data_IF_939371890680
#
_entry.id   IF_939371890680
#
_cell.length_a   1.000
_cell.length_b   1.000
_cell.length_c   1.000
_cell.angle_alpha   90.00
_cell.angle_beta   90.00
_cell.angle_gamma   90.00
#
_symmetry.space_group_name_H-M   'P 1'
#
loop_
_entity.id
_entity.type
_entity.pdbx_description
1 polymer ?
#
# COMPACT_ATOMS: atom_id res chain seq x y z
N UNK A 1 -12.25 -17.84 -4.35
CA UNK A 1 -12.33 -17.89 -6.10
C UNK A 1 -13.00 -18.81 -6.53
N UNK A 2 -13.25 -18.29 -8.03
CA UNK A 2 -13.86 -18.82 -9.00
C UNK A 2 -13.12 -19.60 -9.77
N UNK A 3 -13.91 -20.46 -10.93
CA UNK A 3 -13.24 -21.30 -11.81
C UNK A 3 -12.54 -20.66 -12.91
N UNK A 4 -12.94 -19.09 -13.07
CA UNK A 4 -11.83 -18.36 -14.38
C UNK A 4 -10.15 -17.77 -13.22
N UNK A 5 -10.30 -17.34 -12.53
CA UNK A 5 -9.31 -17.06 -11.35
C UNK A 5 -9.03 -18.42 -11.18
N UNK A 6 -8.92 -19.64 -10.50
CA UNK A 6 -8.61 -20.56 -10.05
C UNK A 6 -7.52 -21.20 -11.73
N UNK A 7 -8.28 -20.83 -13.23
CA UNK A 7 -7.76 -21.65 -14.29
C UNK A 7 -6.76 -20.61 -14.70
N UNK A 8 -6.75 -19.72 -14.11
CA UNK A 8 -5.79 -18.25 -14.91
C UNK A 8 -4.53 -18.32 -13.86
N UNK A 9 -4.66 -18.51 -12.47
CA UNK A 9 -3.54 -18.67 -11.28
C UNK A 9 -2.49 -20.28 -12.20
N UNK A 10 -3.54 -21.18 -12.25
CA UNK A 10 -3.23 -22.80 -12.65
C UNK A 10 -2.14 -22.60 -13.94
N UNK A 11 -2.38 -21.60 -15.04
CA UNK A 11 -1.70 -21.44 -15.98
C UNK A 11 -0.69 -20.93 -15.70
N UNK A 12 -0.49 -19.38 -15.06
CA UNK A 12 0.73 -18.59 -14.57
C UNK A 12 1.73 -19.44 -14.15
N UNK A 13 0.83 -20.06 -12.80
CA UNK A 13 1.76 -20.96 -12.16
C UNK A 13 2.49 -21.67 -13.18
N UNK A 14 2.02 -22.78 -13.87
CA UNK A 14 2.80 -23.30 -14.88
C UNK A 14 3.95 -23.36 -15.75
N UNK A 15 4.03 -21.43 -15.86
CA UNK A 15 4.78 -21.44 -17.27
C UNK A 15 5.47 -20.24 -15.98
N UNK A 16 5.56 -20.79 -14.91
CA UNK A 16 6.79 -19.92 -13.83
C UNK A 16 5.88 -18.16 -13.56
N UNK A 17 5.21 -17.65 -13.97
CA UNK A 17 4.77 -16.12 -13.99
C UNK A 17 4.43 -16.07 -12.88
N UNK A 18 4.54 -14.78 -12.58
CA UNK A 18 4.38 -14.41 -10.94
C UNK A 18 3.17 -13.79 -10.77
N UNK A 19 2.11 -14.87 -9.64
CA UNK A 19 0.35 -14.40 -9.42
C UNK A 19 0.98 -13.63 -8.00
N UNK A 20 -0.31 -12.24 -8.33
CA UNK A 20 -0.66 -11.91 -7.06
C UNK A 20 -2.13 -12.45 -6.58
N UNK A 21 -2.30 -13.31 -5.26
CA UNK A 21 -3.23 -13.44 -4.84
C UNK A 21 -3.72 -12.48 -3.57
N UNK A 22 -5.13 -12.22 -4.30
CA UNK A 22 -5.29 -10.47 -3.76
C UNK A 22 -6.62 -10.84 -3.56
N UNK A 23 -7.04 -11.16 -2.03
CA UNK A 23 -8.69 -10.84 -1.56
C UNK A 23 -9.15 -9.59 -1.76
N UNK A 24 -9.87 -9.52 -2.15
CA UNK A 24 -10.96 -8.00 -2.21
C UNK A 24 -12.08 -8.57 -0.96
N UNK A 25 -11.53 -7.60 0.45
CA UNK A 25 -12.77 -7.60 1.12
C UNK A 25 -13.31 -6.50 1.80
N UNK A 26 -14.93 -6.54 1.91
CA UNK A 26 -15.32 -5.70 2.58
C UNK A 26 -15.82 -5.66 3.93
N UNK A 27 -14.99 -5.04 4.74
CA UNK A 27 -14.89 -5.22 6.32
C UNK A 27 -16.62 -5.14 6.62
N UNK A 28 -17.11 -6.22 7.32
CA UNK A 28 -18.77 -6.13 7.95
C UNK A 28 -19.79 -6.50 6.93
N UNK A 29 -18.91 -6.88 5.53
CA UNK A 29 -19.94 -7.79 4.60
C UNK A 29 -19.20 -9.33 4.19
N UNK A 30 -18.11 -9.32 4.30
CA UNK A 30 -17.20 -9.90 3.23
C UNK A 30 -16.41 -10.98 4.39
N UNK A 31 -16.14 -10.07 5.68
CA UNK A 31 -15.42 -9.88 6.64
C UNK A 31 -15.71 -9.86 7.99
N UNK A 32 -15.51 -10.28 9.25
CA UNK A 32 -15.33 -9.47 10.39
C UNK A 32 -15.39 -7.72 10.13
N UNK A 33 -16.10 -7.22 11.08
CA UNK A 33 -15.95 -5.37 11.37
C UNK A 33 -14.97 -5.39 11.84
N UNK A 34 -13.80 -5.92 12.37
CA UNK A 34 -12.82 -5.54 13.13
C UNK A 34 -11.59 -5.66 12.24
N UNK A 35 -10.34 -4.54 12.21
CA UNK A 35 -9.65 -4.65 11.38
C UNK A 35 -8.74 -6.21 11.60
N UNK A 36 -8.21 -6.56 12.74
CA UNK A 36 -7.92 -7.55 12.81
C UNK A 36 -8.54 -8.48 12.57
N UNK A 37 -9.84 -9.11 12.78
CA UNK A 37 -10.73 -9.98 11.67
C UNK A 37 -10.44 -10.06 10.20
N UNK A 38 -10.20 -8.64 9.30
CA UNK A 38 -10.11 -8.77 8.29
C UNK A 38 -8.67 -9.19 7.90
N UNK A 39 -7.39 -8.67 8.79
CA UNK A 39 -6.28 -9.20 8.15
C UNK A 39 -6.24 -10.79 8.46
N UNK A 40 -6.43 -11.34 9.17
CA UNK A 40 -6.72 -12.94 9.30
C UNK A 40 -7.44 -13.57 8.16
N UNK A 41 -8.81 -13.26 7.90
CA UNK A 41 -9.07 -13.47 6.71
C UNK A 41 -8.21 -13.44 5.59
N UNK A 42 -7.82 -11.91 5.36
CA UNK A 42 -7.05 -11.62 3.99
C UNK A 42 -5.81 -12.52 3.96
N UNK A 43 -5.42 -12.90 4.97
CA UNK A 43 -3.80 -13.76 5.10
C UNK A 43 -4.40 -14.95 4.79
N UNK A 44 -5.62 -15.97 5.34
CA UNK A 44 -6.25 -17.17 4.99
C UNK A 44 -6.35 -17.32 3.52
N UNK A 45 -7.09 -16.14 3.13
CA UNK A 45 -7.31 -16.71 1.96
C UNK A 45 -6.42 -16.47 1.01
N UNK A 46 -5.49 -15.81 1.10
CA UNK A 46 -4.46 -15.33 0.10
C UNK A 46 -3.38 -16.66 0.45
N UNK A 47 -3.32 -17.01 1.39
CA UNK A 47 -2.48 -18.33 1.70
C UNK A 47 -3.21 -19.48 1.29
N UNK A 48 -4.31 -19.57 0.88
CA UNK A 48 -4.92 -20.34 0.09
C UNK A 48 -4.94 -20.82 -1.55
N UNK A 49 -4.75 -19.99 -2.13
CA UNK A 49 -4.26 -19.34 -3.99
C UNK A 49 -2.71 -19.69 -3.55
N UNK A 50 -2.11 -18.77 -2.59
CA UNK A 50 -0.51 -19.04 -2.65
C UNK A 50 -0.16 -20.83 -3.16
N UNK A 51 -0.64 -21.64 -1.46
CA UNK A 51 -0.85 -22.85 -1.39
C UNK A 51 -0.88 -23.47 -2.33
N UNK A 52 -1.99 -23.44 -3.39
CA UNK A 52 -2.76 -23.79 -4.85
C UNK A 52 -1.45 -23.64 -5.44
N UNK A 53 -0.86 -22.62 -6.15
CA UNK A 53 0.24 -22.23 -6.50
C UNK A 53 0.99 -23.31 -6.58
N UNK A 54 1.72 -23.23 -5.32
CA UNK A 54 2.91 -23.79 -4.81
C UNK A 54 2.69 -25.54 -5.21
N UNK A 55 1.22 -25.62 -5.18
CA UNK A 55 1.03 -27.47 -5.90
C UNK A 55 1.14 -27.61 -6.96
N UNK A 56 0.63 -26.66 -7.76
CA UNK A 56 0.42 -26.53 -8.99
C UNK A 56 2.01 -26.88 -9.75
N UNK A 57 2.84 -25.60 -9.10
CA UNK A 57 4.50 -25.43 -9.48
C UNK A 57 5.29 -25.50 -8.18
N UNK A 58 6.11 -25.92 -7.46
CA UNK A 58 7.03 -26.21 -6.45
C UNK A 58 7.67 -24.57 -7.00
N UNK A 59 8.16 -23.93 -5.92
CA UNK A 59 8.50 -22.73 -6.19
C UNK A 59 8.35 -21.44 -7.39
N UNK A 60 6.98 -21.50 -7.71
CA UNK A 60 5.79 -20.83 -8.73
C UNK A 60 5.88 -19.46 -7.90
N UNK A 61 6.61 -18.47 -8.81
CA UNK A 61 6.53 -16.91 -7.95
C UNK A 61 5.06 -16.24 -7.47
N UNK A 62 5.02 -16.01 -6.32
CA UNK A 62 3.64 -15.53 -5.65
C UNK A 62 4.17 -14.20 -5.06
N UNK A 63 3.23 -13.29 -4.95
CA UNK A 63 2.62 -11.79 -3.90
C UNK A 63 2.08 -12.08 -3.38
N UNK A 64 1.82 -12.02 -1.87
CA UNK A 64 1.08 -11.99 -1.00
C UNK A 64 0.06 -10.50 -1.15
N UNK A 65 -1.20 -10.56 -1.85
CA UNK A 65 -1.89 -8.92 -1.84
C UNK A 65 -3.30 -8.85 -1.11
N UNK A 66 -3.44 -7.62 -0.76
CA UNK A 66 -4.59 -7.20 0.09
C UNK A 66 -5.31 -5.41 -0.52
N UNK A 67 -6.64 -5.81 -0.77
CA UNK A 67 -7.50 -4.84 -0.73
C UNK A 67 -9.00 -5.00 -0.19
N UNK A 68 -8.34 -4.61 1.28
CA UNK A 68 -9.75 -4.43 1.85
C UNK A 68 -10.05 -2.86 2.10
N UNK A 69 -11.42 -2.96 2.77
CA UNK A 69 -12.28 -1.53 2.33
C UNK A 69 -13.07 -1.77 3.58
N UNK A 70 -13.35 -0.47 4.50
CA UNK A 70 -15.02 -1.17 5.10
C UNK A 70 -15.72 -0.51 4.54
N UNK A 71 -16.96 -0.67 5.12
CA UNK A 71 -18.59 -0.89 4.47
C UNK A 71 -18.83 0.64 5.31
N UNK A 72 -19.77 1.96 4.85
CA UNK A 72 -20.38 2.31 5.32
C UNK A 72 -21.63 1.70 5.43
N UNK A 73 -22.30 1.52 7.27
CA UNK A 73 -23.62 1.45 7.27
C UNK A 73 -24.52 2.01 7.30
N UNK A 74 -24.65 3.26 6.52
CA UNK A 74 -26.02 3.61 6.25
C UNK A 74 -26.11 3.44 4.69
N UNK A 75 -25.17 3.58 4.14
CA UNK A 75 -25.11 3.38 2.13
C UNK A 75 -25.08 2.29 1.92
N UNK A 76 -24.15 1.64 2.36
CA UNK A 76 -23.96 0.05 2.18
C UNK A 76 -22.61 0.04 1.15
N UNK A 77 -21.88 1.02 0.78
CA UNK A 77 -20.71 1.88 -0.16
C UNK A 77 -19.90 1.43 0.52
N UNK A 78 -18.76 0.84 -0.02
CA UNK A 78 -16.97 0.70 0.40
C UNK A 78 -16.57 2.34 1.01
N UNK A 79 -15.92 2.24 1.88
CA UNK A 79 -15.80 3.83 2.04
C UNK A 79 -14.23 3.63 2.20
N UNK A 80 -13.29 4.49 1.33
CA UNK A 80 -12.02 4.89 1.04
C UNK A 80 -11.86 6.06 1.70
N UNK A 81 -10.29 6.34 2.09
CA UNK A 81 -9.38 7.01 2.55
C UNK A 81 -9.88 7.44 4.14
N UNK A 82 -10.37 6.23 4.79
CA UNK A 82 -10.53 6.13 6.15
C UNK A 82 -9.63 5.15 6.73
N UNK A 83 -9.45 5.19 8.02
CA UNK A 83 -7.90 4.60 8.86
C UNK A 83 -8.30 3.44 8.41
N UNK A 84 -9.39 2.61 8.70
CA UNK A 84 -9.71 0.95 8.71
C UNK A 84 -8.61 0.28 7.48
N UNK A 85 -8.87 0.39 6.65
CA UNK A 85 -8.40 0.00 5.42
C UNK A 85 -6.92 0.35 5.59
N UNK A 86 -6.37 1.44 6.29
CA UNK A 86 -5.21 1.34 6.34
C UNK A 86 -4.21 0.59 7.33
N UNK A 87 -5.31 0.65 8.50
CA UNK A 87 -4.66 -0.37 9.66
C UNK A 87 -4.07 -1.97 9.10
N UNK A 88 -5.24 -1.99 8.17
CA UNK A 88 -5.32 -3.37 7.37
C UNK A 88 -4.39 -3.79 6.98
N UNK A 89 -4.00 -2.67 5.53
CA UNK A 89 -2.71 -2.61 4.98
C UNK A 89 -1.36 -2.62 5.71
N UNK A 90 -1.20 -2.09 6.48
CA UNK A 90 -0.22 -2.08 7.85
C UNK A 90 0.19 -3.11 8.20
N UNK A 91 -0.59 -3.65 8.73
CA UNK A 91 -0.83 -4.88 9.76
C UNK A 91 -0.43 -5.86 8.40
N UNK A 92 -1.10 -6.50 7.55
CA UNK A 92 -0.81 -7.49 6.51
C UNK A 92 0.44 -7.43 6.23
N UNK A 93 1.23 -6.04 5.17
CA UNK A 93 2.73 -5.79 5.37
C UNK A 93 3.67 -6.46 6.31
N UNK A 94 3.28 -6.11 7.79
CA UNK A 94 4.02 -6.61 8.68
C UNK A 94 3.55 -8.82 8.90
N UNK A 95 2.63 -8.92 8.37
CA UNK A 95 2.35 -10.39 8.17
C UNK A 95 3.57 -10.92 7.35
N UNK A 96 3.29 -10.80 6.25
CA UNK A 96 4.03 -10.45 4.80
C UNK A 96 5.58 -10.80 5.42
N UNK A 97 5.95 -9.49 5.55
CA UNK A 97 7.57 -9.54 6.42
C UNK A 97 7.90 -10.75 6.81
N UNK A 98 6.83 -11.05 8.18
CA UNK A 98 7.08 -11.93 9.12
C UNK A 98 7.15 -13.35 8.36
N UNK A 99 6.54 -13.82 7.15
CA UNK A 99 6.28 -14.72 6.36
C UNK A 99 7.46 -14.77 5.41
N UNK A 100 8.42 -14.27 5.03
CA UNK A 100 9.33 -13.57 4.51
C UNK A 100 9.05 -13.60 2.62
N UNK A 101 7.33 -13.21 2.70
CA UNK A 101 6.64 -13.27 1.06
C UNK A 101 6.67 -11.54 1.22
N UNK A 102 7.16 -11.13 -0.57
CA UNK A 102 6.26 -10.10 -1.23
C UNK A 102 4.96 -9.58 -1.18
N UNK A 103 4.75 -8.23 -0.62
CA UNK A 103 3.35 -7.88 -0.34
C UNK A 103 2.97 -6.65 -1.42
N UNK A 104 2.03 -6.93 -1.87
CA UNK A 104 1.51 -6.21 -2.68
C UNK A 104 0.11 -5.34 -2.29
N UNK A 105 -0.09 -3.95 -2.23
CA UNK A 105 -1.56 -3.17 -1.48
C UNK A 105 -1.94 -2.11 -2.16
N UNK A 106 -2.71 -1.21 -2.03
CA UNK A 106 -2.97 0.16 -2.68
C UNK A 106 -2.27 1.19 -1.64
N UNK A 107 -2.21 2.59 -2.48
CA UNK A 107 -2.09 3.92 -1.54
C UNK A 107 -3.08 5.22 -2.25
N UNK A 108 -3.01 6.32 -1.98
CA UNK A 108 -3.74 7.04 -2.32
C UNK A 108 -5.01 6.68 -2.96
N UNK A 109 -5.49 6.36 -1.92
CA UNK A 109 -7.34 6.17 -1.76
C UNK A 109 -8.07 7.11 -0.94
N UNK A 110 -8.86 7.83 -1.81
CA UNK A 110 -10.09 8.75 -1.18
C UNK A 110 -11.27 8.69 -1.75
N UNK A 111 -12.19 8.92 -0.62
CA UNK A 111 -13.68 8.89 -0.64
C UNK A 111 -14.12 10.26 -1.50
N UNK A 112 -13.32 11.22 -1.32
CA UNK A 112 -13.81 13.03 -2.43
C UNK A 112 -13.99 12.11 -3.58
N UNK A 113 -14.99 13.00 -4.52
CA UNK A 113 -15.21 13.16 -5.64
C UNK A 113 -14.66 14.10 -6.43
N UNK A 114 -14.10 15.26 -6.04
CA UNK A 114 -13.20 16.10 -6.61
C UNK A 114 -12.00 16.06 -6.21
N UNK A 115 -11.17 16.64 -6.82
CA UNK A 115 -9.44 16.69 -6.51
C UNK A 115 -9.23 17.93 -5.80
N UNK A 116 -9.68 17.79 -3.86
CA UNK A 116 -9.90 18.74 -2.97
C UNK A 116 -8.97 18.62 -1.88
N UNK A 117 -9.25 19.20 -1.10
CA UNK A 117 -8.29 19.50 0.34
C UNK A 117 -8.32 17.82 0.71
N UNK A 118 -9.91 17.31 0.65
CA UNK A 118 -10.18 15.81 1.09
C UNK A 118 -9.44 14.81 0.78
N UNK A 119 -9.84 15.32 -0.77
CA UNK A 119 -8.64 14.12 -1.72
C UNK A 119 -7.35 13.76 -1.57
N UNK A 120 -6.61 15.12 -1.44
CA UNK A 120 -5.25 15.47 -0.59
C UNK A 120 -5.13 14.33 0.52
N UNK A 121 -5.25 15.22 1.81
CA UNK A 121 -5.09 14.48 2.78
C UNK A 121 -5.67 12.55 3.41
N UNK A 122 -6.88 12.38 2.53
CA UNK A 122 -7.06 11.07 2.64
C UNK A 122 -6.27 10.44 1.54
N UNK A 123 -5.70 10.71 0.83
CA UNK A 123 -4.76 10.48 -0.51
C UNK A 123 -3.15 9.90 0.52
N UNK A 124 -2.81 10.93 1.22
CA UNK A 124 -1.88 11.06 2.40
C UNK A 124 -1.71 10.04 3.08
N UNK A 125 -3.09 9.86 4.15
CA UNK A 125 -3.07 9.28 5.05
C UNK A 125 -3.35 7.41 4.34
N UNK A 126 -3.63 7.59 3.32
CA UNK A 126 -3.70 5.97 2.39
C UNK A 126 -2.39 5.64 2.31
N UNK A 127 -1.69 6.48 1.48
CA UNK A 127 -0.05 5.98 1.25
C UNK A 127 0.90 5.55 1.95
N UNK A 128 0.63 7.00 3.20
CA UNK A 128 2.05 6.87 4.16
C UNK A 128 1.94 5.52 4.60
N UNK A 129 0.79 4.87 5.03
CA UNK A 129 1.16 3.17 5.84
C UNK A 129 1.45 2.31 4.70
N UNK A 130 1.67 2.37 3.60
CA UNK A 130 1.87 1.84 2.09
C UNK A 130 3.85 2.11 2.30
N UNK A 131 4.16 3.21 2.47
CA UNK A 131 5.43 3.22 2.52
C UNK A 131 6.05 2.53 3.38
N UNK A 132 5.86 3.27 4.45
CA UNK A 132 5.76 2.95 6.08
C UNK A 132 6.26 1.28 6.07
N UNK A 133 4.47 0.80 5.79
CA UNK A 133 4.40 -0.72 5.54
C UNK A 133 5.58 -1.33 5.37
N UNK A 134 6.45 -0.56 3.90
CA UNK A 134 7.16 -1.38 3.06
C UNK A 134 6.58 -2.29 2.34
N UNK A 135 5.59 -1.89 1.56
CA UNK A 135 4.63 -2.53 0.73
C UNK A 135 5.70 -2.76 -1.04
N UNK A 136 5.86 -3.68 -1.43
CA UNK A 136 7.11 -4.32 -2.44
C UNK A 136 6.33 -3.86 -3.48
N UNK A 137 4.79 -3.38 -3.52
CA UNK A 137 4.40 -3.36 -4.85
C UNK A 137 2.97 -2.67 -5.07
N UNK A 138 3.11 -1.26 -4.96
CA UNK A 138 1.91 -0.15 -4.85
C UNK A 138 1.03 -0.38 -6.24
N UNK A 139 -0.34 -0.56 -6.20
CA UNK A 139 -1.46 -0.16 -7.60
C UNK A 139 -2.49 0.94 -6.40
N UNK A 140 -3.00 1.08 -7.54
CA UNK A 140 -3.79 2.52 -7.47
C UNK A 140 -3.06 3.52 -6.93
N UNK A 141 -1.81 3.75 -6.98
CA UNK A 141 -1.70 5.34 -6.54
C UNK A 141 -1.42 6.36 -6.40
N UNK A 142 -2.09 6.68 -8.05
CA UNK A 142 -2.76 7.99 -8.37
C UNK A 142 -3.99 7.94 -8.88
N UNK A 143 -4.12 9.29 -9.00
CA UNK A 143 -5.76 9.34 -10.15
C UNK A 143 -7.30 9.06 -9.53
N UNK A 144 -6.97 8.52 -8.69
CA UNK A 144 -8.71 7.49 -8.67
C UNK A 144 -9.07 9.13 -7.30
N UNK A 145 -10.78 9.09 -7.49
CA UNK A 145 -11.62 9.46 -6.68
C UNK A 145 -12.67 8.56 -6.56
N UNK A 146 -13.48 9.14 -5.70
CA UNK A 146 -15.12 8.18 -5.35
C UNK A 146 -14.41 6.98 -4.93
N UNK A 147 -14.02 6.40 -4.29
CA UNK A 147 -13.31 5.29 -3.83
C UNK A 147 -12.91 4.11 -5.31
N UNK A 148 -12.34 4.76 -6.32
CA UNK A 148 -11.88 4.29 -7.44
C UNK A 148 -13.33 4.22 -8.57
N UNK A 149 -14.17 5.03 -8.18
CA UNK A 149 -15.16 4.73 -9.12
C UNK A 149 -15.16 6.06 -10.68
N UNK A 150 -13.93 7.02 -9.88
CA UNK A 150 -13.82 8.01 -10.80
C UNK A 150 -11.88 7.99 -10.67
N UNK A 151 -11.83 8.57 -12.03
CA UNK A 151 -10.32 9.15 -12.03
C UNK A 151 -9.94 10.78 -12.86
N UNK A 152 -9.44 11.45 -12.67
CA UNK A 152 -9.21 13.04 -13.02
C UNK A 152 -7.58 13.02 -13.15
N UNK A 153 -7.35 13.56 -14.31
CA UNK A 153 -6.06 13.95 -14.51
C UNK A 153 -5.25 14.91 -13.62
N UNK A 154 -6.11 16.11 -13.13
CA UNK A 154 -5.71 16.89 -12.01
C UNK A 154 -5.43 15.57 -10.84
N UNK A 155 -6.54 14.98 -10.76
CA UNK A 155 -5.98 14.11 -9.19
C UNK A 155 -4.94 13.61 -9.77
N UNK A 156 -4.25 12.95 -10.33
CA UNK A 156 -3.18 12.47 -11.07
C UNK A 156 -1.96 12.84 -11.17
N UNK A 157 -2.48 14.36 -11.39
CA UNK A 157 -0.66 15.49 -10.99
C UNK A 157 -0.66 15.61 -9.75
N UNK A 158 -1.90 15.66 -8.61
CA UNK A 158 -1.31 15.92 -7.48
C UNK A 158 -0.67 14.72 -6.65
N UNK A 159 -1.30 13.83 -7.13
CA UNK A 159 -1.15 12.33 -6.06
C UNK A 159 0.85 12.04 -7.04
N UNK A 160 0.98 12.30 -8.23
CA UNK A 160 2.21 11.98 -8.65
C UNK A 160 2.87 13.18 -7.68
N UNK A 161 3.00 14.13 -7.37
CA UNK A 161 4.02 14.98 -6.89
C UNK A 161 3.90 14.62 -5.35
N UNK A 162 2.74 14.20 -4.74
CA UNK A 162 2.92 13.42 -2.96
C UNK A 162 3.63 12.36 -3.28
N UNK A 163 3.78 11.66 -4.44
CA UNK A 163 4.13 10.12 -4.73
C UNK A 163 5.65 10.56 -4.37
N UNK A 164 6.34 11.65 -4.98
CA UNK A 164 7.70 12.10 -5.25
C UNK A 164 7.89 12.72 -3.69
N UNK A 165 7.17 13.12 -2.78
CA UNK A 165 7.08 13.49 -1.82
C UNK A 165 7.76 12.35 -0.69
N UNK A 166 6.61 11.25 -0.65
CA UNK A 166 6.69 9.77 -0.30
C UNK A 166 8.06 9.27 -0.81
N UNK A 167 8.23 8.83 -1.78
CA UNK A 167 9.88 8.54 -2.22
C UNK A 167 11.12 9.69 -1.54
N UNK A 168 11.10 10.07 -1.70
CA UNK A 168 12.07 11.39 -0.68
C UNK A 168 12.27 10.73 0.38
N UNK A 169 10.99 10.70 1.23
CA UNK A 169 10.86 10.22 3.05
C UNK A 169 11.00 8.61 2.88
N UNK A 170 10.98 7.62 2.09
CA UNK A 170 11.10 6.44 2.33
C UNK A 170 12.83 6.26 1.90
N UNK A 171 13.80 6.85 1.08
CA UNK A 171 15.21 7.04 0.92
C UNK A 171 15.41 7.53 2.50
N UNK A 172 15.08 8.24 3.14
CA UNK A 172 15.78 8.43 4.23
C UNK A 172 16.71 9.80 4.31
N UNK A 173 17.49 9.78 5.34
CA UNK A 173 18.43 10.91 5.42
C UNK A 173 19.97 10.15 5.07
N UNK A 174 20.31 11.28 4.39
CA UNK A 174 21.76 10.65 3.89
C UNK A 174 23.08 11.02 5.06
N UNK A 175 23.26 9.85 5.15
CA UNK A 175 24.33 9.60 6.57
C UNK A 175 25.96 9.14 6.23
N UNK A 176 26.00 9.52 4.57
CA UNK A 176 27.35 9.66 4.30
C UNK A 176 28.05 10.54 5.03
N UNK A 177 29.31 10.82 4.70
CA UNK A 177 30.43 11.49 5.75
C UNK A 177 29.75 13.16 5.04
N UNK A 178 29.36 13.21 4.27
CA UNK A 178 28.71 14.63 3.63
C UNK A 178 27.28 14.95 3.99
N UNK A 179 26.89 13.96 4.59
CA UNK A 179 25.54 14.08 4.56
C UNK A 179 25.31 13.78 6.52
N UNK A 180 26.01 13.88 6.78
CA UNK A 180 26.24 14.21 8.28
C UNK A 180 26.58 15.78 8.72
N UNK A 181 27.74 16.47 7.58
CA UNK A 181 27.96 17.98 7.66
C UNK A 181 28.54 18.19 8.75
N UNK A 182 29.59 17.64 9.38
CA UNK A 182 30.26 17.48 10.96
C UNK A 182 31.13 18.25 11.08
N UNK A 183 32.43 18.54 9.59
CA UNK A 183 32.99 19.73 9.25
C UNK A 183 32.70 21.01 9.46
N UNK A 184 31.15 21.19 8.20
CA UNK A 184 30.10 22.91 8.91
C UNK A 184 29.96 22.84 10.46
N UNK A 185 29.55 21.71 11.10
CA UNK A 185 29.16 21.79 12.49
C UNK A 185 30.82 22.32 13.22
N UNK A 186 31.69 22.22 13.12
CA UNK A 186 32.88 22.11 13.47
C UNK A 186 33.33 24.03 13.24
N UNK A 187 33.15 24.15 11.82
CA UNK A 187 33.39 25.18 11.56
C UNK A 187 32.81 26.73 11.95
N UNK A 188 31.23 26.13 12.06
CA UNK A 188 30.32 27.34 12.29
C UNK A 188 30.47 27.54 13.58
N UNK A 189 30.29 26.48 14.61
CA UNK A 189 30.89 25.95 15.84
C UNK A 189 29.30 26.75 16.75
N UNK A 190 29.07 26.77 17.99
CA UNK A 190 28.28 27.19 18.85
C UNK A 190 27.72 28.65 18.98
N UNK A 191 26.32 29.42 18.61
CA UNK A 191 25.53 30.44 18.35
C UNK A 191 26.52 31.40 17.47
N UNK A 192 26.25 30.57 16.30
CA UNK A 192 26.69 31.16 14.89
C UNK A 192 25.63 30.52 14.56
N UNK A 193 25.42 31.01 13.23
CA UNK A 193 24.35 30.40 11.97
C UNK A 193 25.89 30.17 10.58
N UNK A 194 24.66 28.95 10.03
CA UNK A 194 25.05 28.16 8.64
C UNK A 194 24.93 29.37 7.72
N UNK A 195 24.53 30.24 7.33
CA UNK A 195 24.49 31.18 6.45
C UNK A 195 25.42 31.55 5.52
N UNK A 196 26.09 31.44 4.21
CA UNK A 196 27.24 31.10 3.60
C UNK A 196 28.27 30.10 4.13
N UNK A 197 28.06 29.14 4.74
CA UNK A 197 28.77 27.73 5.25
C UNK A 197 28.77 27.09 3.67
N UNK A 198 29.89 26.90 2.85
CA UNK A 198 29.82 25.68 2.07
C UNK A 198 29.38 24.13 2.23
#
# INVERSE_FOLDING_TARGET
FDGTMLGALKVYARHNQAVIVTPFILSGAMAPCTPAGVMAQTLAEAMAGIALAQLVRPGAPCVFGSFASSMSMQSGAPTFGTPEPAMVLYGCAALARRLGIPFRSGGSLCGSKLPDAQAAYESAATLQPTVLGGVNFVLHAAGWLEGGLVSSFEKLVMDADQLGMMQTFAEGPDLSENGQAMDAIREVGPGQHFLGCA
#
